data_IF_190971533274
#
_entry.id   IF_190971533274
#
_cell.length_a   1.000
_cell.length_b   1.000
_cell.length_c   1.000
_cell.angle_alpha   90.00
_cell.angle_beta   90.00
_cell.angle_gamma   90.00
#
_symmetry.space_group_name_H-M   'P 1'
#
loop_
_entity.id
_entity.type
_entity.pdbx_description
1 polymer ?
#
# COMPACT_ATOMS: atom_id res chain seq x y z
N UNK A 1 -30.57 9.92 -12.98
CA UNK A 1 -30.39 10.48 -11.47
C UNK A 1 -30.14 9.17 -10.41
N UNK A 2 -29.12 8.96 -10.39
CA UNK A 2 -29.20 7.49 -9.13
C UNK A 2 -28.58 8.67 -7.67
N UNK A 3 -29.76 8.16 -7.37
CA UNK A 3 -30.05 9.02 -5.79
C UNK A 3 -29.13 7.91 -5.16
N UNK A 4 -27.84 8.62 -4.62
CA UNK A 4 -26.90 8.08 -3.45
C UNK A 4 -27.44 7.77 -2.62
N UNK A 5 -27.95 5.88 -2.58
CA UNK A 5 -27.85 5.45 -1.36
C UNK A 5 -27.10 5.04 -0.72
N UNK A 6 -26.72 5.39 0.65
CA UNK A 6 -25.47 5.13 1.81
C UNK A 6 -25.32 4.28 1.71
N UNK A 7 -24.69 3.56 0.72
CA UNK A 7 -24.07 2.11 0.80
C UNK A 7 -22.92 2.06 2.16
N UNK A 8 -23.58 1.21 3.05
CA UNK A 8 -22.60 0.91 4.03
C UNK A 8 -21.41 0.15 3.42
N UNK A 9 -20.46 0.88 4.08
CA UNK A 9 -19.03 0.30 3.69
C UNK A 9 -18.48 -0.47 5.00
N UNK A 10 -17.56 -1.43 5.48
CA UNK A 10 -17.44 -2.62 6.15
C UNK A 10 -15.65 -2.51 5.93
N UNK A 11 -15.08 -2.05 7.03
CA UNK A 11 -13.78 -2.62 6.74
C UNK A 11 -13.53 -3.63 7.94
N UNK A 12 -12.92 -5.16 7.50
CA UNK A 12 -12.35 -5.94 7.93
C UNK A 12 -11.00 -6.10 8.19
N UNK A 13 -10.45 -6.34 9.66
CA UNK A 13 -8.82 -6.32 9.55
C UNK A 13 -8.55 -8.05 10.56
N UNK A 14 -7.78 -8.71 10.05
CA UNK A 14 -7.27 -9.90 10.57
C UNK A 14 -6.38 -10.18 10.40
N UNK A 15 -5.41 -10.28 11.20
CA UNK A 15 -3.77 -10.41 11.97
C UNK A 15 -3.61 -11.84 12.30
N UNK A 16 -2.70 -12.30 11.72
CA UNK A 16 -2.16 -13.78 11.68
C UNK A 16 -1.32 -14.07 11.82
N UNK A 17 -0.28 -15.20 12.19
CA UNK A 17 1.19 -15.09 12.00
C UNK A 17 1.41 -15.25 10.61
N UNK A 18 2.11 -14.42 10.41
CA UNK A 18 2.67 -14.02 9.22
C UNK A 18 1.99 -13.31 7.86
N UNK A 19 0.56 -12.78 8.04
CA UNK A 19 -0.16 -12.72 7.07
C UNK A 19 -1.47 -11.39 8.42
N UNK A 20 -1.40 -10.64 7.47
CA UNK A 20 -2.49 -9.63 6.90
C UNK A 20 -3.75 -9.54 5.68
N UNK A 21 -4.94 -9.94 6.71
CA UNK A 21 -6.29 -9.94 5.69
C UNK A 21 -7.33 -8.95 5.87
N UNK A 22 -7.45 -7.99 4.59
CA UNK A 22 -8.12 -6.82 5.05
C UNK A 22 -9.17 -7.49 3.57
N UNK A 23 -10.99 -7.59 4.47
CA UNK A 23 -12.14 -7.48 4.27
C UNK A 23 -12.58 -6.45 4.05
N UNK A 24 -13.37 -6.06 2.51
CA UNK A 24 -14.20 -4.61 2.29
C UNK A 24 -15.24 -5.04 2.22
N UNK A 25 -16.52 -4.97 2.81
CA UNK A 25 -17.89 -5.62 2.77
C UNK A 25 -18.74 -4.01 2.56
N UNK A 26 -19.69 -4.19 1.24
CA UNK A 26 -20.73 -2.90 0.86
C UNK A 26 -21.69 -3.39 1.01
N UNK A 27 -22.81 -2.80 2.41
CA UNK A 27 -24.04 -3.69 2.18
C UNK A 27 -24.12 -4.85 2.91
N UNK A 28 -22.99 -5.61 3.11
CA UNK A 28 -22.58 -7.14 3.85
C UNK A 28 -22.50 -7.88 3.24
N UNK A 29 -22.47 -7.77 1.73
CA UNK A 29 -21.51 -8.16 0.39
C UNK A 29 -20.34 -7.89 0.39
N UNK A 30 -19.48 -8.94 0.32
CA UNK A 30 -17.98 -9.09 0.32
C UNK A 30 -17.64 -8.43 -1.23
N UNK A 31 -16.94 -7.23 -1.48
CA UNK A 31 -16.80 -6.49 -2.39
C UNK A 31 -14.95 -6.84 -3.13
N UNK A 32 -14.24 -6.65 -1.97
CA UNK A 32 -12.66 -6.60 -1.97
C UNK A 32 -12.12 -7.94 -0.73
N UNK A 33 -11.04 -8.38 -1.18
CA UNK A 33 -9.84 -8.87 -0.05
C UNK A 33 -8.65 -8.63 -0.56
N UNK A 34 -8.08 -8.05 0.39
CA UNK A 34 -6.27 -8.34 0.78
C UNK A 34 -5.83 -8.71 1.37
N UNK A 35 -4.82 -9.70 0.79
CA UNK A 35 -4.11 -10.51 1.51
C UNK A 35 -2.36 -9.94 1.39
N UNK A 36 -1.91 -9.29 2.90
CA UNK A 36 -0.85 -8.92 2.63
C UNK A 36 0.38 -10.40 3.43
N UNK A 37 1.57 -10.74 2.96
CA UNK A 37 2.15 -11.77 4.45
C UNK A 37 3.63 -10.62 4.08
N UNK A 38 4.01 -11.09 5.15
CA UNK A 38 4.82 -10.33 6.36
C UNK A 38 6.15 -10.30 5.37
N UNK A 39 6.80 -11.70 4.55
CA UNK A 39 7.89 -11.69 4.54
C UNK A 39 8.40 -11.01 2.83
N UNK A 40 6.71 -10.19 2.57
CA UNK A 40 7.14 -9.47 1.56
C UNK A 40 6.81 -7.94 1.41
N UNK A 41 7.98 -7.12 1.82
CA UNK A 41 7.87 -5.70 1.91
C UNK A 41 8.06 -5.28 0.51
N UNK A 42 7.44 -4.54 -0.09
CA UNK A 42 7.53 -3.66 -1.42
C UNK A 42 7.89 -2.63 -1.34
N UNK A 43 9.22 -2.43 -1.91
CA UNK A 43 9.36 -0.83 -1.91
C UNK A 43 8.76 -0.22 -2.77
N UNK A 44 8.22 -0.09 -3.58
CA UNK A 44 7.71 0.40 -4.96
C UNK A 44 6.68 1.33 -4.23
N UNK A 45 6.44 2.00 -4.17
CA UNK A 45 5.64 3.09 -3.91
C UNK A 45 6.05 3.78 -2.76
N UNK A 46 7.36 3.81 -2.12
CA UNK A 46 7.12 4.48 -0.92
C UNK A 46 7.76 5.45 -1.51
N UNK A 47 7.71 6.98 -0.36
CA UNK A 47 8.36 7.72 -0.67
C UNK A 47 9.18 8.47 0.46
N UNK A 48 10.64 8.31 0.39
CA UNK A 48 11.53 8.88 1.08
C UNK A 48 12.29 10.54 0.72
N UNK A 49 12.84 10.95 2.11
CA UNK A 49 13.40 11.55 2.24
C UNK A 49 14.82 11.54 1.97
N UNK A 50 15.62 11.55 1.09
CA UNK A 50 16.87 11.36 0.84
C UNK A 50 18.09 12.78 0.98
N UNK A 51 19.44 12.18 0.87
CA UNK A 51 20.54 12.87 1.02
C UNK A 51 21.01 12.38 0.04
N UNK A 52 21.65 13.67 -0.74
CA UNK A 52 21.85 12.94 -2.25
C UNK A 52 23.30 13.01 -1.77
N UNK A 53 24.30 11.80 -2.08
CA UNK A 53 25.67 11.52 -2.05
C UNK A 53 26.54 11.99 -3.05
N UNK A 54 26.59 11.19 -4.30
CA UNK A 54 27.12 11.79 -5.04
C UNK A 54 26.56 11.91 -6.65
N UNK A 55 27.16 12.63 -7.62
CA UNK A 55 26.42 12.73 -8.81
C UNK A 55 26.96 12.13 -10.01
N UNK A 56 26.78 11.48 -10.88
CA UNK A 56 27.57 10.92 -12.40
C UNK A 56 26.84 11.46 -13.26
N UNK A 57 27.80 13.07 -13.62
CA UNK A 57 26.70 13.68 -15.17
C UNK A 57 27.35 12.99 -16.06
N UNK A 58 28.14 12.16 -16.60
CA UNK A 58 28.08 11.00 -17.59
C UNK A 58 26.87 10.30 -17.89
N UNK A 59 26.61 9.79 -16.70
CA UNK A 59 25.11 8.65 -16.63
C UNK A 59 23.87 9.63 -16.46
N UNK A 60 23.98 11.28 -16.36
CA UNK A 60 22.68 11.55 -15.75
C UNK A 60 22.25 10.67 -14.73
N UNK A 61 22.74 10.66 -13.94
CA UNK A 61 22.22 9.75 -12.04
C UNK A 61 23.06 10.30 -11.05
N UNK A 62 22.33 9.82 -9.88
CA UNK A 62 23.12 10.15 -8.36
C UNK A 62 22.61 9.09 -7.61
N UNK A 63 23.13 9.07 -6.75
CA UNK A 63 23.41 8.21 -5.87
C UNK A 63 22.57 8.71 -4.19
N UNK A 64 21.57 8.39 -4.09
CA UNK A 64 20.67 9.16 -2.69
C UNK A 64 20.83 7.96 -1.84
N UNK A 65 20.87 8.70 -0.46
CA UNK A 65 21.04 7.71 0.54
C UNK A 65 19.55 8.27 1.32
N UNK A 66 18.66 7.15 1.62
CA UNK A 66 17.06 7.30 2.12
C UNK A 66 16.93 7.21 3.34
N UNK A 67 18.00 6.61 4.21
CA UNK A 67 18.16 6.09 5.28
C UNK A 67 19.22 4.35 5.33
#
# INVERSE_FOLDING_TARGET
MHKGENMKKEIYINESMGETRIAILEDGQLVEVYIEKQDKHRMVGNVYRGVVENVLPGMQAAFVDIG
#
